data_IF_520794007397
#
_entry.id   IF_520794007397
#
_cell.length_a   1.000
_cell.length_b   1.000
_cell.length_c   1.000
_cell.angle_alpha   90.00
_cell.angle_beta   90.00
_cell.angle_gamma   90.00
#
_symmetry.space_group_name_H-M   'P 1'
#
loop_
_entity.id
_entity.type
_entity.pdbx_description
1 polymer ?
#
# COMPACT_ATOMS: atom_id res chain seq x y z
N UNK A 1 -0.96 -11.90 -21.15
CA UNK A 1 -1.63 -10.69 -20.52
C UNK A 1 -2.25 -11.06 -19.45
N UNK A 2 -1.40 -11.25 -18.26
CA UNK A 2 -2.18 -11.27 -17.02
C UNK A 2 -3.61 -10.71 -16.55
N UNK A 3 -4.36 -10.91 -16.42
CA UNK A 3 -6.19 -10.19 -16.03
C UNK A 3 -6.39 -10.80 -15.00
N UNK A 4 -5.87 -10.97 -13.87
CA UNK A 4 -6.77 -11.36 -12.55
C UNK A 4 -5.10 -11.30 -11.88
N UNK A 5 -4.75 -10.41 -11.07
CA UNK A 5 -3.56 -10.05 -9.41
C UNK A 5 -4.60 -10.67 -8.79
N UNK A 6 -4.56 -12.01 -8.12
CA UNK A 6 -5.13 -12.13 -6.40
C UNK A 6 -4.40 -10.98 -5.31
N UNK A 7 -4.72 -9.90 -5.52
CA UNK A 7 -4.28 -9.47 -4.59
C UNK A 7 -4.29 -9.60 -2.89
N UNK A 8 -3.49 -10.53 -2.23
CA UNK A 8 -3.48 -11.06 -0.96
C UNK A 8 -3.85 -9.59 -0.12
N UNK A 9 -4.90 -8.87 0.82
CA UNK A 9 -4.76 -8.10 1.81
C UNK A 9 -3.88 -8.07 2.65
N UNK A 10 -2.65 -8.58 2.58
CA UNK A 10 -1.51 -8.65 3.50
C UNK A 10 -1.88 -7.18 4.11
N UNK A 11 -1.53 -7.44 5.77
CA UNK A 11 -1.59 -6.38 6.88
C UNK A 11 0.16 -6.39 6.97
N UNK A 12 0.79 -4.93 7.19
CA UNK A 12 2.01 -4.43 6.83
C UNK A 12 3.02 -6.00 6.11
N UNK A 13 3.10 -6.78 6.67
CA UNK A 13 3.71 -7.88 6.20
C UNK A 13 3.46 -8.24 4.65
N UNK A 14 2.97 -7.08 3.70
CA UNK A 14 2.75 -7.90 2.04
C UNK A 14 4.03 -7.56 1.59
N UNK A 15 4.67 -5.91 1.80
CA UNK A 15 6.27 -5.54 1.56
C UNK A 15 6.99 -6.49 1.56
N UNK A 16 7.35 -7.49 2.90
CA UNK A 16 8.29 -8.31 3.11
C UNK A 16 7.89 -9.57 2.19
N UNK A 17 7.13 -10.03 2.00
CA UNK A 17 6.18 -11.05 1.18
C UNK A 17 6.35 -11.02 -0.05
N UNK A 18 6.52 -9.62 -0.73
CA UNK A 18 6.23 -9.17 -2.06
C UNK A 18 7.79 -8.86 -2.28
N UNK A 19 9.11 -8.42 -1.90
CA UNK A 19 9.96 -8.26 -1.70
C UNK A 19 10.62 -9.70 -1.95
N UNK A 20 10.54 -10.91 -1.83
CA UNK A 20 11.04 -12.27 -1.86
C UNK A 20 10.29 -13.01 -2.88
N UNK A 21 9.05 -12.36 -3.34
CA UNK A 21 8.55 -12.76 -4.45
C UNK A 21 8.05 -12.06 -5.77
N UNK A 22 6.84 -11.59 -5.59
CA UNK A 22 5.84 -11.27 -6.57
C UNK A 22 6.67 -9.91 -7.63
N UNK A 23 7.39 -9.39 -6.69
CA UNK A 23 7.99 -7.90 -6.86
C UNK A 23 7.22 -7.42 -6.92
N UNK A 24 5.78 -7.08 -6.22
CA UNK A 24 4.77 -6.28 -6.18
C UNK A 24 3.75 -6.54 -4.76
N UNK A 25 3.56 -5.30 -4.23
CA UNK A 25 2.98 -5.03 -2.92
C UNK A 25 1.95 -4.41 -3.18
N UNK A 26 0.70 -4.49 -2.18
CA UNK A 26 -0.26 -3.63 -2.36
C UNK A 26 -0.62 -3.39 -0.95
N UNK A 27 -0.74 -2.23 -0.42
CA UNK A 27 -1.10 -2.21 1.18
C UNK A 27 -1.88 -0.82 1.24
N UNK A 28 -2.75 -0.48 2.61
CA UNK A 28 -3.02 0.35 3.14
C UNK A 28 -2.00 1.39 4.03
N UNK A 29 -3.07 2.90 3.69
CA UNK A 29 -1.76 3.69 4.76
C UNK A 29 -1.78 3.23 6.44
N UNK A 30 -3.24 2.79 7.00
CA UNK A 30 -2.56 2.59 8.35
C UNK A 30 -1.65 1.07 8.08
N UNK A 31 -2.04 0.52 7.04
CA UNK A 31 -1.33 -1.20 7.43
C UNK A 31 0.29 -1.21 7.34
N UNK A 32 0.38 0.18 6.30
CA UNK A 32 1.98 0.16 6.19
C UNK A 32 2.69 1.32 7.25
N UNK A 33 2.11 1.89 8.03
CA UNK A 33 2.12 2.63 9.13
C UNK A 33 2.24 1.69 10.23
N UNK A 34 2.00 1.25 10.73
CA UNK A 34 1.35 -0.24 11.63
C UNK A 34 2.48 -0.94 11.65
N UNK A 35 2.66 -1.68 10.68
CA UNK A 35 3.47 -3.04 10.66
C UNK A 35 4.07 -3.10 9.34
N UNK A 36 4.46 -2.33 8.26
CA UNK A 36 5.37 -2.38 6.75
C UNK A 36 6.07 -1.73 6.99
N UNK A 37 6.11 -0.16 7.48
CA UNK A 37 7.34 0.87 7.33
C UNK A 37 8.80 -0.27 7.68
N UNK A 38 8.68 -1.01 8.20
CA UNK A 38 10.22 -1.71 8.61
C UNK A 38 10.85 -1.92 7.38
N UNK A 39 9.90 -3.13 6.86
CA UNK A 39 10.01 -4.18 5.67
C UNK A 39 10.50 -3.18 4.39
N UNK A 40 9.46 -2.03 4.55
CA UNK A 40 9.73 -0.74 2.87
C UNK A 40 11.28 -0.13 3.33
N UNK A 41 11.82 0.35 4.84
CA UNK A 41 12.84 0.61 4.71
C UNK A 41 14.41 -0.66 4.70
N UNK A 42 14.50 -2.11 4.97
CA UNK A 42 15.08 -2.75 4.61
C UNK A 42 15.28 -3.59 3.03
N UNK A 43 13.43 -3.06 2.06
CA UNK A 43 13.76 -3.09 0.76
C UNK A 43 14.73 -1.74 -0.08
N UNK A 44 14.17 -0.46 0.39
CA UNK A 44 15.13 0.61 -0.01
C UNK A 44 16.57 0.72 0.14
N UNK A 45 16.80 0.26 1.59
CA UNK A 45 18.37 -0.01 2.15
C UNK A 45 18.98 -0.95 1.36
N UNK A 46 18.33 -1.85 0.33
CA UNK A 46 18.80 -3.51 -0.07
C UNK A 46 18.68 -3.06 -1.57
N UNK A 47 17.99 -1.99 -1.88
CA UNK A 47 17.73 -1.76 -3.24
C UNK A 47 16.90 -3.11 -3.79
N UNK A 48 15.98 -3.30 -3.29
CA UNK A 48 15.35 -4.83 -4.00
C UNK A 48 14.29 -4.11 -4.85
N UNK A 49 13.86 -5.01 -5.99
CA UNK A 49 13.44 -4.47 -7.57
C UNK A 49 11.67 -4.78 -7.02
N UNK A 50 10.94 -3.99 -5.66
CA UNK A 50 9.48 -3.72 -5.64
C UNK A 50 8.69 -2.77 -5.78
N UNK A 51 7.64 -3.00 -6.56
CA UNK A 51 6.64 -1.86 -6.60
C UNK A 51 5.48 -2.06 -5.46
N UNK A 52 5.88 -0.99 -4.15
CA UNK A 52 5.22 -0.77 -3.36
C UNK A 52 4.02 -0.02 -3.64
N UNK A 53 2.75 -0.41 -3.43
CA UNK A 53 1.45 0.46 -3.60
C UNK A 53 0.90 0.28 -2.25
N UNK A 54 0.60 1.61 -2.15
CA UNK A 54 -0.37 2.90 -0.93
C UNK A 54 -1.26 2.81 -1.35
N UNK A 55 -2.94 2.25 -0.88
CA UNK A 55 -3.82 3.06 -0.91
C UNK A 55 -4.02 4.26 0.23
N UNK A 56 -4.30 5.64 -0.20
CA UNK A 56 -4.13 6.19 0.74
C UNK A 56 -5.60 6.61 0.93
N UNK A 57 -6.43 6.01 1.86
CA UNK A 57 -7.84 6.80 1.92
C UNK A 57 -8.11 7.48 3.32
N UNK A 58 -6.59 7.65 4.03
CA UNK A 58 -7.01 8.53 5.31
C UNK A 58 -7.86 7.54 6.56
N UNK A 59 -8.27 6.65 6.54
CA UNK A 59 -9.28 6.16 7.28
C UNK A 59 -9.11 4.89 7.41
N UNK A 60 -9.16 4.34 9.26
CA UNK A 60 -8.80 3.15 9.16
C UNK A 60 -10.30 2.39 8.88
N UNK A 61 -10.32 1.65 7.55
CA UNK A 61 -11.95 1.63 7.39
C UNK A 61 -12.19 -0.12 8.16
N UNK A 62 -11.50 -0.69 8.58
CA UNK A 62 -11.44 -2.02 8.79
C UNK A 62 -11.56 -1.99 10.80
N UNK A 63 -10.90 -0.57 11.18
CA UNK A 63 -11.17 -0.62 12.46
C UNK A 63 -11.39 0.77 12.86
N UNK A 64 -12.41 1.00 12.64
CA UNK A 64 -13.81 1.83 13.62
C UNK A 64 -13.94 3.42 12.41
N UNK A 65 -12.76 3.54 11.37
CA UNK A 65 -13.06 4.89 10.73
C UNK A 65 -12.25 5.98 11.55
N UNK A 66 -11.45 5.55 12.41
CA UNK A 66 -10.59 6.73 12.61
C UNK A 66 -9.77 7.27 11.80
N UNK A 67 -9.24 8.50 12.14
CA UNK A 67 -8.20 9.08 10.91
C UNK A 67 -6.77 8.31 10.84
N UNK A 68 -6.17 8.42 9.81
CA UNK A 68 -4.87 7.62 9.79
C UNK A 68 -3.89 9.22 9.50
N UNK A 69 -2.68 9.25 10.16
CA UNK A 69 -1.65 10.22 10.07
C UNK A 69 -1.51 10.20 8.47
N UNK A 70 -1.11 11.26 7.96
CA UNK A 70 -0.62 11.51 6.49
C UNK A 70 0.80 10.95 6.78
N UNK A 71 0.34 9.51 5.68
CA UNK A 71 1.92 8.64 5.72
C UNK A 71 3.28 9.40 5.02
N UNK A 72 2.84 10.44 3.83
CA UNK A 72 3.96 10.87 2.78
C UNK A 72 5.14 11.74 4.19
N UNK A 73 4.08 12.00 5.45
CA UNK A 73 5.53 12.38 5.88
C UNK A 73 6.25 11.25 6.69
N UNK A 74 6.18 10.28 6.73
CA UNK A 74 6.96 9.15 7.52
C UNK A 74 7.56 8.36 6.41
N UNK A 75 7.30 8.50 5.26
CA UNK A 75 7.72 7.42 4.01
C UNK A 75 8.51 8.99 2.87
N UNK A 76 8.96 9.83 3.08
CA UNK A 76 8.97 10.84 2.11
C UNK A 76 10.58 10.44 1.54
N UNK A 77 11.22 9.91 2.97
CA UNK A 77 12.80 9.36 2.18
C UNK A 77 12.81 8.17 0.88
N UNK A 78 11.41 7.60 0.73
CA UNK A 78 11.37 7.00 -0.26
C UNK A 78 10.96 7.51 -1.22
N UNK A 79 10.67 8.83 -1.58
CA UNK A 79 10.46 9.70 -2.99
C UNK A 79 8.71 8.72 -3.26
N UNK A 80 8.05 8.85 -2.83
CA UNK A 80 6.98 8.48 -3.30
C UNK A 80 6.14 9.26 -4.95
N UNK A 81 5.76 8.08 -6.23
CA UNK A 81 5.05 8.63 -6.67
C UNK A 81 3.66 8.77 -6.23
N UNK A 82 2.91 9.90 -6.43
CA UNK A 82 1.58 10.53 -5.65
C UNK A 82 0.47 10.80 -6.81
N UNK A 83 -0.89 9.91 -6.76
CA UNK A 83 -1.74 10.02 -7.87
C UNK A 83 -2.77 9.75 -7.54
N UNK A 84 -4.17 10.07 -7.90
CA UNK A 84 -5.42 10.26 -7.43
C UNK A 84 -6.26 8.84 -8.02
N UNK A 85 -7.01 7.92 -7.39
CA UNK A 85 -7.52 6.96 -7.74
C UNK A 85 -8.13 7.03 -9.02
N UNK A 86 -8.70 8.35 -9.76
CA UNK A 86 -9.46 8.28 -10.49
C UNK A 86 -8.73 9.12 -11.67
N UNK A 87 -7.41 9.35 -11.18
CA UNK A 87 -6.37 9.77 -12.57
C UNK A 87 -5.77 8.42 -13.29
N UNK A 88 -6.45 7.62 -14.03
CA UNK A 88 -6.39 6.65 -14.74
C UNK A 88 -5.11 6.57 -15.47
N UNK A 89 -4.85 7.96 -16.25
CA UNK A 89 -3.82 8.30 -16.51
C UNK A 89 -1.98 7.80 -16.03
N UNK A 90 -2.28 9.19 -15.12
CA UNK A 90 -1.26 8.54 -14.17
C UNK A 90 -0.87 7.28 -13.75
N UNK A 91 -1.90 5.94 -13.26
CA UNK A 91 -1.98 5.07 -12.80
C UNK A 91 -1.42 4.02 -13.65
N UNK A 92 -1.49 4.65 -15.29
CA UNK A 92 -0.91 3.53 -16.42
C UNK A 92 0.50 3.70 -15.98
N UNK A 93 0.83 4.81 -15.98
CA UNK A 93 2.14 5.40 -15.96
C UNK A 93 3.15 4.67 -14.88
N UNK A 94 2.64 4.83 -13.59
CA UNK A 94 2.90 4.84 -12.20
C UNK A 94 3.12 3.31 -11.62
N UNK A 95 1.81 2.70 -12.20
CA UNK A 95 1.66 1.09 -12.18
C UNK A 95 2.46 -0.05 -12.47
N UNK A 96 4.17 -0.02 -13.10
CA UNK A 96 4.65 -0.39 -13.57
C UNK A 96 6.24 -0.76 -12.99
N UNK A 97 5.63 -2.50 -13.26
CA UNK A 97 7.42 -3.19 -11.82
C UNK A 97 8.33 -2.38 -12.18
N UNK A 98 9.30 -1.88 -11.21
CA UNK A 98 11.00 -1.21 -11.66
C UNK A 98 11.70 -2.12 -12.08
N UNK A 99 12.34 -1.82 -12.80
CA UNK A 99 13.64 -2.45 -13.33
C UNK A 99 15.00 -2.75 -12.61
N UNK A 100 14.80 -1.96 -11.53
CA UNK A 100 16.37 -1.73 -10.71
C UNK A 100 15.73 -1.49 -9.10
N UNK A 101 15.64 -0.50 -8.66
CA UNK A 101 15.53 -0.10 -7.07
C UNK A 101 14.21 -0.10 -6.45
N UNK A 102 13.72 -0.37 -5.41
CA UNK A 102 11.97 0.09 -5.22
C UNK A 102 11.43 0.78 -5.77
N UNK A 103 10.44 1.05 -5.85
CA UNK A 103 9.39 2.11 -6.14
C UNK A 103 8.01 1.87 -5.35
N UNK A 104 7.71 3.16 -4.33
CA UNK A 104 7.27 3.27 -3.92
C UNK A 104 5.69 3.92 -5.02
N UNK A 105 4.49 3.72 -4.64
CA UNK A 105 3.26 4.53 -5.19
C UNK A 105 2.21 4.57 -4.15
N UNK A 106 1.75 5.99 -3.68
CA UNK A 106 0.79 6.09 -2.99
C UNK A 106 -0.54 6.62 -4.12
N UNK A 107 -1.74 6.30 -3.82
CA UNK A 107 -2.73 6.21 -4.64
C UNK A 107 -3.95 6.84 -3.40
N UNK A 108 -4.03 8.70 -3.82
CA UNK A 108 -4.95 9.12 -2.62
C UNK A 108 -6.61 8.57 -3.22
N UNK A 109 -7.20 8.24 -2.17
CA UNK A 109 -8.98 7.82 -3.03
C UNK A 109 -9.28 8.63 -1.69
N UNK A 110 -10.98 8.58 -1.68
CA UNK A 110 -11.72 8.75 -0.81
C UNK A 110 -12.30 7.84 -0.02
N UNK A 111 -12.53 7.53 0.64
CA UNK A 111 -13.09 6.36 1.43
C UNK A 111 -15.32 6.48 1.25
N UNK A 112 -15.81 6.19 0.56
CA UNK A 112 -17.28 6.62 0.58
C UNK A 112 -18.04 6.83 1.43
N UNK A 113 -18.68 7.52 1.81
CA UNK A 113 -19.75 7.74 2.82
C UNK A 113 -20.65 6.38 3.18
N UNK A 114 -20.73 5.87 4.13
CA UNK A 114 -21.95 4.56 4.11
C UNK A 114 -20.84 2.94 3.71
N UNK A 115 -19.40 3.29 3.10
CA UNK A 115 -19.08 1.93 2.94
C UNK A 115 -19.16 1.13 3.99
N UNK A 116 -19.79 -0.22 3.47
CA UNK A 116 -20.04 -1.48 4.43
C UNK A 116 -18.07 -1.85 4.40
N UNK A 117 -17.87 -1.81 6.04
CA UNK A 117 -16.36 -2.10 6.38
C UNK A 117 -16.65 -3.10 6.88
N UNK A 118 -16.31 -4.89 6.41
CA UNK A 118 -16.72 -5.72 7.47
C UNK A 118 -15.53 -5.56 8.29
N UNK A 119 -16.06 -5.40 9.84
CA UNK A 119 -15.48 -5.10 10.73
C UNK A 119 -15.49 -7.24 11.22
N UNK A 120 -13.65 -7.78 11.18
CA UNK A 120 -13.59 -8.51 11.64
C UNK A 120 -14.00 -8.73 12.99
N UNK A 121 -15.10 -8.91 13.60
CA UNK A 121 -15.40 -9.37 15.44
C UNK A 121 -14.23 -10.23 15.36
N UNK A 122 -13.79 -9.87 16.52
CA UNK A 122 -12.84 -11.07 17.22
C UNK A 122 -14.13 -12.43 17.62
N UNK A 123 -14.20 -13.36 17.44
CA UNK A 123 -15.17 -14.35 17.68
C UNK A 123 -14.29 -15.27 18.60
N UNK A 124 -14.97 -14.79 19.97
CA UNK A 124 -13.70 -15.63 21.46
C UNK A 124 -13.40 -16.91 21.09
N UNK A 125 -12.20 -17.26 21.25
CA UNK A 125 -11.07 -18.37 21.37
C UNK A 125 -11.79 -18.92 22.34
#
# INVERSE_FOLDING_TARGET
PYRIGIVTYGLGSSVAVAATGTGVALTGDYALLHSGLNALIDVYERKLPLLCIVLANTRMGMTGGHPVPDILRYIAWADPAVCAADDVGTLSRVLVPPQGGPRTVVIEGTCPEGGIHETVAYRDL
#
